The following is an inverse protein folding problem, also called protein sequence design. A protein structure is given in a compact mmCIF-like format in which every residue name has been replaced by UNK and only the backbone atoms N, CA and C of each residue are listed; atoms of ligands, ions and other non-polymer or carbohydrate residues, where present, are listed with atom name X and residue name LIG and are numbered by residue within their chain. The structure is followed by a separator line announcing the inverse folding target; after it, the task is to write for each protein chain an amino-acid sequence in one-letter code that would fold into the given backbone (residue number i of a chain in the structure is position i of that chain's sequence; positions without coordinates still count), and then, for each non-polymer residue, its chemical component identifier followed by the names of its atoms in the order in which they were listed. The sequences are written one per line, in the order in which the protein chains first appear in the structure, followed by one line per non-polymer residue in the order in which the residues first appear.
data_IF_968816970157
#
_entry.id   IF_968816970157
#
_cell.length_a   1.000
_cell.length_b   1.000
_cell.length_c   1.000
_cell.angle_alpha   90.00
_cell.angle_beta   90.00
_cell.angle_gamma   90.00
#
_symmetry.space_group_name_H-M   'P 1'
#
loop_
_entity.id
_entity.type
_entity.pdbx_description
1 polymer ?
#
# COMPACT_ATOMS: atom_id res chain seq x y z
N UNK A 1 1.12 59.24 -3.67
CA UNK A 1 -0.32 58.63 -2.98
C UNK A 1 -0.84 58.27 -4.14
N UNK A 2 -1.90 58.70 -5.25
CA UNK A 2 -2.35 58.00 -6.50
C UNK A 2 -2.43 57.57 -6.95
N UNK A 3 -0.83 56.98 -7.50
CA UNK A 3 -0.30 55.85 -8.27
C UNK A 3 -0.95 54.79 -7.66
N UNK A 4 -0.40 54.36 -5.77
CA UNK A 4 -0.45 53.91 -5.02
C UNK A 4 -2.15 53.24 -4.81
N UNK A 5 -2.87 54.55 -4.69
CA UNK A 5 -4.80 54.05 -4.90
C UNK A 5 -5.22 54.01 -6.16
N UNK A 6 -4.62 53.76 -7.22
CA UNK A 6 -5.35 53.76 -8.19
C UNK A 6 -4.95 52.21 -8.84
N UNK A 7 -3.21 51.85 -8.01
CA UNK A 7 -3.05 50.29 -8.46
C UNK A 7 -4.24 49.14 -7.50
N UNK A 8 -4.16 49.98 -6.10
CA UNK A 8 -5.24 49.15 -5.22
C UNK A 8 -6.54 49.36 -5.55
N UNK A 9 -7.14 50.13 -6.31
CA UNK A 9 -8.27 50.33 -6.87
C UNK A 9 -8.36 49.45 -7.76
N UNK A 10 -7.73 48.89 -8.77
CA UNK A 10 -7.52 48.08 -10.35
C UNK A 10 -7.29 46.35 -9.33
N UNK A 11 -6.85 46.53 -8.62
CA UNK A 11 -6.76 44.92 -7.96
C UNK A 11 -8.09 44.79 -6.89
N UNK A 12 -8.54 45.71 -6.42
CA UNK A 12 -10.13 45.10 -6.61
C UNK A 12 -11.23 45.32 -6.94
N UNK A 13 -11.54 45.67 -8.74
CA UNK A 13 -12.31 45.73 -9.23
C UNK A 13 -11.65 45.15 -10.38
N UNK A 14 -11.56 43.43 -10.07
CA UNK A 14 -11.06 42.56 -11.58
C UNK A 14 -12.27 42.89 -12.31
N UNK A 15 -12.23 42.81 -13.55
CA UNK A 15 -13.38 42.41 -14.89
C UNK A 15 -13.69 41.24 -14.32
N UNK A 16 -15.50 41.14 -14.90
CA UNK A 16 -15.67 39.58 -14.54
C UNK A 16 -15.50 38.79 -15.54
N UNK A 17 -15.34 39.10 -16.72
CA UNK A 17 -14.32 38.16 -17.49
C UNK A 17 -12.86 37.73 -17.48
N UNK A 18 -11.88 38.65 -16.52
CA UNK A 18 -11.03 38.29 -15.77
C UNK A 18 -10.96 37.21 -14.62
N UNK A 19 -12.10 37.68 -13.68
CA UNK A 19 -12.62 36.85 -12.82
C UNK A 19 -12.91 34.92 -13.35
N UNK A 20 -13.59 35.43 -14.61
CA UNK A 20 -14.45 34.12 -14.80
C UNK A 20 -13.07 32.92 -16.10
N UNK A 21 -12.45 34.01 -16.10
CA UNK A 21 -10.88 33.17 -17.22
C UNK A 21 -10.07 32.42 -15.90
N UNK A 22 -9.87 33.07 -14.81
CA UNK A 22 -9.12 32.26 -13.63
C UNK A 22 -9.93 31.41 -13.09
N UNK A 23 -11.02 31.59 -12.96
CA UNK A 23 -11.66 30.39 -12.32
C UNK A 23 -11.78 29.26 -13.69
N UNK A 24 -11.80 29.28 -14.51
CA UNK A 24 -11.90 28.36 -15.61
C UNK A 24 -11.02 27.70 -16.03
N UNK A 25 -10.02 28.80 -15.97
CA UNK A 25 -8.43 27.93 -15.88
C UNK A 25 -8.29 27.40 -14.75
N UNK A 26 -8.33 27.65 -13.35
CA UNK A 26 -8.57 27.07 -12.21
C UNK A 26 -9.22 26.06 -12.34
N UNK A 27 -10.26 25.71 -12.53
CA UNK A 27 -11.29 24.53 -12.73
C UNK A 27 -10.43 23.31 -13.98
N UNK A 28 -10.44 23.85 -14.82
CA UNK A 28 -9.53 23.09 -16.04
C UNK A 28 -8.14 22.47 -15.49
N UNK A 29 -7.28 23.42 -14.88
CA UNK A 29 -6.47 23.15 -14.28
C UNK A 29 -6.38 21.93 -13.41
N UNK A 30 -7.61 22.20 -12.24
CA UNK A 30 -7.65 21.00 -11.11
C UNK A 30 -8.12 20.10 -11.79
N UNK A 31 -8.60 19.90 -12.72
CA UNK A 31 -9.35 18.70 -13.57
C UNK A 31 -7.67 17.58 -13.96
N UNK A 32 -7.45 18.49 -15.00
CA UNK A 32 -5.83 17.84 -15.35
C UNK A 32 -5.15 17.54 -14.05
N UNK A 33 -5.02 18.21 -12.86
CA UNK A 33 -4.03 17.59 -12.04
C UNK A 33 -4.71 16.46 -11.83
N UNK A 34 -6.03 16.55 -11.31
CA UNK A 34 -6.86 15.59 -10.47
C UNK A 34 -6.39 14.09 -11.11
N UNK A 35 -6.63 14.06 -12.62
CA UNK A 35 -6.29 12.91 -13.35
C UNK A 35 -4.62 12.34 -13.61
N UNK A 36 -4.37 13.66 -13.58
CA UNK A 36 -2.84 12.98 -13.83
C UNK A 36 -2.30 12.44 -12.40
N UNK A 37 -2.60 13.00 -11.23
CA UNK A 37 -2.10 12.90 -9.86
C UNK A 37 -2.75 11.15 -10.08
N UNK A 38 -3.63 10.47 -9.96
CA UNK A 38 -4.31 9.47 -10.17
C UNK A 38 -4.37 8.12 -10.86
N UNK A 39 -3.99 9.13 -11.89
CA UNK A 39 -3.21 7.86 -13.28
C UNK A 39 -1.72 7.67 -12.60
N UNK A 40 -0.83 8.78 -12.32
CA UNK A 40 0.39 8.09 -11.56
C UNK A 40 0.33 7.25 -10.33
N UNK A 41 -0.84 7.88 -9.22
CA UNK A 41 -1.02 7.31 -8.32
C UNK A 41 -1.32 6.00 -8.71
N UNK A 42 -1.97 5.29 -9.39
CA UNK A 42 -2.56 3.91 -9.92
C UNK A 42 -1.26 3.25 -10.73
N UNK A 43 -0.49 4.04 -11.35
CA UNK A 43 0.95 3.16 -12.07
C UNK A 43 1.73 2.82 -11.22
N UNK A 44 1.91 3.25 -10.14
CA UNK A 44 2.57 3.13 -8.75
C UNK A 44 1.97 1.85 -8.18
N UNK A 45 1.24 1.93 -8.27
CA UNK A 45 0.60 0.46 -7.88
C UNK A 45 0.60 -0.70 -8.62
N UNK A 46 0.89 -0.69 -9.94
CA UNK A 46 1.05 -1.98 -10.71
C UNK A 46 2.39 -2.58 -10.51
N UNK A 47 1.72 -3.91 -10.89
CA UNK A 47 3.32 -5.34 -10.19
C UNK A 47 4.22 -4.74 -11.11
N UNK A 48 4.08 -4.02 -12.59
CA UNK A 48 5.16 -3.96 -13.61
C UNK A 48 6.29 -2.86 -12.90
N UNK A 49 5.59 -1.74 -11.74
CA UNK A 49 5.97 -0.69 -11.32
C UNK A 49 7.18 -1.55 -10.00
N UNK A 50 6.00 -2.52 -9.04
CA UNK A 50 6.67 -2.93 -8.09
C UNK A 50 7.88 -4.16 -8.52
N UNK A 51 7.51 -4.85 -9.42
CA UNK A 51 9.08 -5.96 -9.81
C UNK A 51 9.82 -5.41 -10.33
N UNK A 52 9.85 -3.92 -10.75
CA UNK A 52 11.05 -2.92 -11.28
C UNK A 52 12.25 -2.66 -10.19
N UNK A 53 11.48 -2.68 -9.18
CA UNK A 53 12.81 -2.85 -7.72
C UNK A 53 12.68 -4.30 -7.15
N UNK A 54 11.53 -4.71 -6.78
CA UNK A 54 10.92 -5.93 -5.99
C UNK A 54 10.76 -7.45 -6.75
N UNK A 55 11.94 -7.61 -7.92
CA UNK A 55 11.77 -8.84 -9.00
C UNK A 55 12.19 -10.47 -7.95
N UNK A 56 13.03 -10.42 -6.93
CA UNK A 56 13.51 -11.57 -6.35
C UNK A 56 11.94 -11.96 -5.56
N UNK A 57 10.77 -11.14 -5.17
CA UNK A 57 9.64 -11.95 -4.91
C UNK A 57 8.48 -11.96 -6.04
N UNK A 58 8.80 -12.01 -7.22
CA UNK A 58 8.04 -11.78 -8.11
C UNK A 58 7.64 -13.59 -8.58
N UNK A 59 8.58 -14.54 -8.29
CA UNK A 59 8.36 -15.68 -9.19
C UNK A 59 7.57 -16.55 -7.55
N UNK A 60 7.80 -16.26 -6.42
CA UNK A 60 7.51 -16.85 -5.01
C UNK A 60 5.85 -16.56 -5.02
N UNK A 61 5.34 -15.14 -5.35
CA UNK A 61 4.04 -14.99 -5.24
C UNK A 61 3.17 -15.97 -5.99
N UNK A 62 3.76 -16.16 -7.72
CA UNK A 62 3.49 -17.30 -8.34
C UNK A 62 2.79 -18.44 -7.77
N UNK A 63 3.51 -18.96 -6.82
CA UNK A 63 3.26 -20.01 -6.23
C UNK A 63 2.67 -20.53 -5.49
N UNK A 64 1.49 -19.30 -5.42
CA UNK A 64 0.44 -19.26 -3.95
C UNK A 64 -0.72 -19.25 -4.78
N UNK A 65 -1.88 -19.02 -3.44
CA UNK A 65 -3.42 -19.15 -3.96
C UNK A 65 -3.49 -17.20 -4.32
N UNK A 66 -2.55 -17.31 -3.54
CA UNK A 66 -3.16 -15.41 -4.11
C UNK A 66 -3.11 -14.71 -5.74
N UNK A 67 -2.12 -16.12 -6.39
CA UNK A 67 -1.73 -15.77 -7.47
C UNK A 67 -2.88 -16.39 -8.40
N UNK A 68 -3.30 -18.00 -8.51
CA UNK A 68 -3.77 -18.55 -8.86
C UNK A 68 -5.03 -19.78 -8.20
N UNK A 69 -6.09 -19.55 -8.10
CA UNK A 69 -7.02 -20.03 -7.53
C UNK A 69 -8.10 -20.33 -7.80
N UNK A 70 -9.46 -21.11 -7.25
CA UNK A 70 -10.51 -21.55 -7.85
C UNK A 70 -11.49 -20.76 -8.36
N UNK A 71 -11.25 -19.24 -7.40
CA UNK A 71 -12.48 -18.01 -7.39
C UNK A 71 -12.30 -17.34 -8.67
N UNK A 72 -10.66 -17.33 -9.44
CA UNK A 72 -10.51 -16.12 -10.37
C UNK A 72 -10.02 -15.10 -9.99
N UNK A 73 -10.44 -14.51 -8.44
CA UNK A 73 -9.77 -13.51 -7.52
C UNK A 73 -8.64 -13.03 -7.39
N UNK A 74 -7.87 -12.42 -7.91
CA UNK A 74 -6.33 -12.30 -7.71
C UNK A 74 -5.90 -11.10 -7.27
N UNK A 75 -5.00 -11.38 -6.01
CA UNK A 75 -4.23 -10.22 -5.51
C UNK A 75 -3.16 -9.62 -6.33
N UNK A 76 -3.12 -8.44 -6.73
CA UNK A 76 -1.61 -8.06 -6.81
C UNK A 76 -0.57 -7.35 -5.44
N UNK A 77 0.69 -7.05 -5.53
CA UNK A 77 1.41 -6.20 -5.07
C UNK A 77 0.73 -5.37 -4.07
N UNK A 78 0.08 -4.38 -4.62
CA UNK A 78 -0.44 -3.32 -4.18
C UNK A 78 -1.82 -3.35 -3.18
N UNK A 79 -2.18 -4.67 -3.49
CA UNK A 79 -3.58 -5.30 -2.29
C UNK A 79 -3.05 -5.57 -1.38
N UNK A 80 -2.12 -6.24 -1.52
CA UNK A 80 -1.38 -6.11 0.45
C UNK A 80 -0.49 -5.08 0.78
N UNK A 81 0.20 -4.56 -0.03
CA UNK A 81 1.60 -3.74 0.12
C UNK A 81 0.65 -2.04 0.58
N UNK A 82 -0.40 -1.96 -0.59
CA UNK A 82 -0.94 -0.43 -0.60
C UNK A 82 -2.52 -0.32 0.20
N UNK A 83 -2.76 0.39 1.41
CA UNK A 83 -3.97 0.51 1.86
C UNK A 83 -4.66 1.11 1.20
N UNK A 84 -6.28 0.30 1.08
CA UNK A 84 -7.19 0.84 -0.33
C UNK A 84 -7.81 1.71 -0.12
N UNK A 85 -8.00 2.51 1.27
CA UNK A 85 -8.07 3.53 2.12
C UNK A 85 -7.35 4.88 1.50
N UNK A 86 -7.89 6.67 1.12
CA UNK A 86 -6.98 7.29 0.56
C UNK A 86 -5.99 7.66 1.63
N UNK A 87 -6.29 7.44 2.80
CA UNK A 87 -5.32 8.29 3.75
C UNK A 87 -4.06 7.61 4.43
N UNK A 88 -4.89 6.50 4.14
CA UNK A 88 -3.56 4.71 4.28
C UNK A 88 -2.90 5.01 3.22
N UNK A 89 -3.26 4.96 2.01
CA UNK A 89 -2.70 4.80 0.83
C UNK A 89 -1.62 6.21 0.52
N UNK A 90 -1.90 7.55 0.99
CA UNK A 90 -1.24 8.62 1.02
C UNK A 90 -0.16 8.36 1.80
N UNK A 91 -0.20 7.79 3.18
CA UNK A 91 0.66 7.52 4.20
C UNK A 91 1.65 7.00 3.58
N UNK A 92 1.14 5.50 3.50
CA UNK A 92 2.23 4.97 2.83
C UNK A 92 2.82 5.10 1.39
N UNK A 93 2.37 5.54 0.45
CA UNK A 93 3.60 6.27 -0.33
C UNK A 93 4.45 7.42 0.16
N UNK A 94 4.05 8.27 0.55
CA UNK A 94 5.37 9.00 1.57
C UNK A 94 6.31 8.55 2.19
N UNK A 95 5.67 7.27 2.62
CA UNK A 95 6.87 6.36 3.54
C UNK A 95 7.34 5.56 2.49
N UNK A 96 6.97 5.01 1.46
CA UNK A 96 7.56 4.47 0.19
C UNK A 96 8.84 5.20 -0.89
N UNK A 97 8.73 7.07 -0.36
CA UNK A 97 9.96 7.56 -1.13
C UNK A 97 10.98 6.97 -0.42
N UNK A 98 10.96 6.80 0.69
CA UNK A 98 12.25 6.19 1.38
C UNK A 98 12.98 4.73 1.42
N UNK A 99 11.68 4.24 0.52
CA UNK A 99 12.28 2.76 -0.46
C UNK A 99 12.73 3.41 -1.86
N UNK A 100 12.34 4.22 -2.62
CA UNK A 100 12.71 4.28 -3.67
C UNK A 100 14.50 5.19 -3.36
N UNK A 101 14.68 5.82 -2.35
CA UNK A 101 15.65 6.20 -2.35
C UNK A 101 17.16 5.27 -1.54
N UNK A 102 16.76 4.40 -0.50
CA UNK A 102 17.29 3.01 -0.32
C UNK A 102 17.43 2.36 -1.58
N UNK A 103 16.48 2.10 -2.69
CA UNK A 103 16.96 1.39 -3.83
C UNK A 103 17.94 2.22 -4.54
N UNK A 104 17.84 3.72 -4.97
CA UNK A 104 18.62 4.43 -5.55
C UNK A 104 19.97 4.45 -5.51
N UNK A 105 20.33 4.25 -3.49
CA UNK A 105 21.68 3.85 -3.25
C UNK A 105 22.19 2.26 -3.20
N UNK A 106 21.79 2.02 -3.69
CA UNK A 106 21.94 0.22 -4.23
C UNK A 106 21.65 -0.55 -2.32
N UNK A 107 20.95 -0.60 -1.84
CA UNK A 107 20.44 -1.19 -0.51
C UNK A 107 20.02 -2.63 -0.83
N UNK A 108 19.51 -2.72 -1.94
CA UNK A 108 18.54 -3.95 -2.40
C UNK A 108 18.94 -4.38 -3.92
N UNK A 109 19.94 -3.55 -4.37
CA UNK A 109 20.52 -3.47 -6.40
C UNK A 109 20.14 -5.11 -6.70
N UNK A 110 20.84 -5.57 -6.06
CA UNK A 110 21.07 -7.22 -6.17
C UNK A 110 20.50 -8.22 -5.66
N UNK A 111 20.19 -9.28 -5.92
CA UNK A 111 19.63 -10.67 -5.94
C UNK A 111 19.89 -10.80 -4.33
N UNK A 112 21.58 -10.71 -4.06
CA UNK A 112 21.94 -11.16 -3.05
C UNK A 112 21.90 -10.24 -2.17
N UNK A 113 21.61 -8.77 -2.31
CA UNK A 113 22.01 -7.69 -1.39
C UNK A 113 20.34 -8.02 -1.03
N UNK A 114 19.13 -8.19 -1.81
CA UNK A 114 17.91 -8.32 -1.27
C UNK A 114 17.77 -9.53 -0.49
N UNK A 115 18.28 -10.45 -0.37
CA UNK A 115 18.04 -11.67 0.20
C UNK A 115 18.84 -11.79 1.53
N UNK A 116 20.47 -10.92 1.67
CA UNK A 116 21.01 -10.21 2.79
C UNK A 116 20.09 -9.76 4.15
N UNK A 117 19.21 -8.87 3.19
CA UNK A 117 18.37 -8.05 4.00
C UNK A 117 16.20 -8.35 3.99
N UNK A 118 16.47 -10.15 3.54
CA UNK A 118 15.14 -10.17 3.17
C UNK A 118 14.36 -10.69 4.99
N UNK A 119 14.94 -10.88 6.12
CA UNK A 119 14.43 -11.16 7.42
C UNK A 119 14.17 -9.85 7.46
N UNK A 120 14.88 -8.67 7.85
CA UNK A 120 14.58 -7.32 7.99
C UNK A 120 13.34 -6.31 6.73
N UNK A 121 12.89 -7.02 5.82
CA UNK A 121 11.91 -6.25 4.83
C UNK A 121 10.84 -7.15 5.08
N UNK A 122 10.73 -8.60 5.87
CA UNK A 122 10.02 -9.02 6.10
C UNK A 122 9.21 -8.59 7.71
N UNK A 123 10.53 -8.89 8.74
CA UNK A 123 9.88 -8.22 9.81
C UNK A 123 9.02 -6.64 9.64
N UNK A 124 9.55 -5.86 8.88
CA UNK A 124 9.24 -4.45 8.98
C UNK A 124 7.42 -4.72 8.17
N UNK A 125 7.79 -5.59 7.45
CA UNK A 125 5.92 -5.74 6.35
C UNK A 125 5.21 -5.65 7.86
N UNK A 126 5.48 -7.07 8.43
CA UNK A 126 4.63 -8.12 9.46
C UNK A 126 4.46 -7.16 10.36
N UNK A 127 5.34 -6.27 10.94
CA UNK A 127 4.96 -4.87 12.54
C UNK A 127 3.89 -3.98 11.27
N UNK A 128 4.36 -3.66 10.32
CA UNK A 128 3.47 -2.87 9.33
C UNK A 128 2.08 -3.36 9.76
N UNK A 129 1.78 -4.36 9.21
CA UNK A 129 0.33 -4.95 9.19
C UNK A 129 -0.14 -5.60 10.64
N UNK A 130 1.06 -6.24 11.18
CA UNK A 130 0.37 -6.27 12.72
C UNK A 130 -0.06 -5.13 13.53
N UNK A 131 0.38 -3.92 12.93
CA UNK A 131 0.17 -2.49 13.75
C UNK A 131 -1.09 -2.08 13.57
N UNK A 132 -1.79 -2.71 11.93
CA UNK A 132 -3.21 -1.99 11.36
C UNK A 132 -3.95 -3.15 11.68
N UNK A 133 -3.93 -4.21 12.32
CA UNK A 133 -4.74 -5.56 12.44
C UNK A 133 -5.41 -6.04 11.17
N UNK A 134 -3.81 -6.31 10.34
CA UNK A 134 -3.78 -6.61 8.96
C UNK A 134 -5.22 -6.31 8.17
N UNK A 135 -5.23 -4.96 8.02
CA UNK A 135 -6.45 -4.21 7.90
C UNK A 135 -5.93 -4.36 6.01
N UNK A 136 -5.31 -4.69 5.58
CA UNK A 136 -5.22 -5.24 3.51
C UNK A 136 -5.44 -6.80 3.34
N UNK A 137 -5.18 -7.39 4.50
CA UNK A 137 -5.74 -8.76 4.49
C UNK A 137 -7.62 -8.79 4.76
N UNK A 138 -8.11 -7.75 5.58
CA UNK A 138 -9.41 -7.79 5.67
C UNK A 138 -10.83 -7.18 4.60
N UNK A 139 -9.53 -6.29 3.94
CA UNK A 139 -10.16 -5.57 2.57
C UNK A 139 -10.74 -7.02 1.58
N UNK A 140 -10.64 -8.17 1.85
CA UNK A 140 -10.57 -9.33 1.25
C UNK A 140 -11.26 -10.29 2.44
N UNK A 141 -10.19 -10.69 3.15
CA UNK A 141 -10.49 -11.46 4.53
C UNK A 141 -11.22 -11.35 5.23
N UNK A 142 -12.53 -10.26 5.24
CA UNK A 142 -13.15 -9.98 6.78
C UNK A 142 -13.85 -11.25 7.45
N UNK A 143 -13.60 -10.86 8.54
CA UNK A 143 -13.81 -12.18 9.51
C UNK A 143 -15.28 -12.59 9.81
N UNK A 144 -16.00 -11.89 9.96
CA UNK A 144 -17.33 -12.04 10.08
C UNK A 144 -18.20 -12.66 8.98
N UNK A 145 -17.53 -12.92 7.77
CA UNK A 145 -17.76 -13.82 6.58
C UNK A 145 -17.36 -15.05 6.27
N UNK A 146 -16.49 -15.42 7.75
CA UNK A 146 -15.73 -16.70 7.53
C UNK A 146 -16.50 -17.27 7.76
N UNK A 147 -16.09 -18.70 6.78
CA UNK A 147 -17.15 -19.94 7.24
C UNK A 147 -15.85 -20.76 8.44
N UNK A 148 -16.37 -21.20 9.81
CA UNK A 148 -15.60 -21.87 10.41
C UNK A 148 -15.83 -23.34 9.96
N UNK A 149 -16.97 -24.19 9.37
CA UNK A 149 -17.45 -25.29 8.87
C UNK A 149 -16.63 -25.64 8.15
N UNK A 150 -16.06 -25.08 7.27
CA UNK A 150 -14.95 -25.15 6.11
C UNK A 150 -13.87 -24.93 6.81
N UNK A 151 -13.07 -24.90 7.72
CA UNK A 151 -11.94 -24.66 8.59
C UNK A 151 -11.51 -26.12 9.05
N UNK A 152 -10.06 -25.65 9.08
CA UNK A 152 -9.44 -27.44 9.72
C UNK A 152 -9.69 -27.07 11.25
N UNK A 153 -9.57 -27.57 12.47
CA UNK A 153 -10.24 -27.98 13.67
C UNK A 153 -9.15 -26.77 14.35
N UNK A 154 -7.67 -27.10 13.52
CA UNK A 154 -6.54 -25.68 14.71
C UNK A 154 -6.76 -24.26 14.01
N UNK A 155 -7.33 -24.17 13.03
CA UNK A 155 -7.89 -23.12 12.21
C UNK A 155 -9.20 -22.46 12.77
N UNK A 156 -10.28 -22.78 13.38
CA UNK A 156 -11.55 -22.74 14.26
C UNK A 156 -11.02 -21.85 15.41
N UNK A 157 -10.25 -23.00 15.81
CA UNK A 157 -9.84 -22.98 17.38
C UNK A 157 -9.36 -21.58 17.21
N UNK A 158 -7.86 -21.44 16.56
CA UNK A 158 -7.44 -20.07 16.34
C UNK A 158 -7.90 -18.95 15.91
N UNK A 159 -8.71 -18.86 15.02
CA UNK A 159 -9.66 -17.88 14.35
C UNK A 159 -10.74 -17.22 14.95
N UNK A 160 -11.72 -18.45 16.05
CA UNK A 160 -12.45 -17.97 17.01
C UNK A 160 -12.25 -17.93 18.34
N UNK A 161 -10.84 -17.96 18.44
CA UNK A 161 -10.35 -17.39 20.07
C UNK A 161 -9.50 -16.52 19.48
N UNK A 162 -7.97 -16.53 19.73
CA UNK A 162 -6.62 -15.26 19.38
C UNK A 162 -7.23 -14.01 18.50
N UNK A 163 -8.31 -14.28 16.88
CA UNK A 163 -8.53 -13.61 16.85
C UNK A 163 -9.74 -12.66 16.71
N UNK A 164 -10.38 -13.41 17.18
CA UNK A 164 -11.74 -13.15 17.53
C UNK A 164 -11.66 -12.28 19.16
N UNK A 165 -10.92 -12.60 19.94
CA UNK A 165 -10.79 -11.64 21.30
C UNK A 165 -9.64 -10.58 20.70
N UNK A 166 -9.25 -10.49 19.88
CA UNK A 166 -8.01 -9.30 19.39
C UNK A 166 -6.87 -9.62 19.34
N UNK A 167 -6.74 -10.85 20.30
CA UNK A 167 -4.96 -11.20 20.97
C UNK A 167 -4.29 -11.65 19.71
N UNK A 168 -4.25 -11.12 18.18
CA UNK A 168 -3.89 -11.78 16.89
C UNK A 168 -4.25 -11.08 16.03
N UNK A 169 -3.19 -10.90 15.15
CA UNK A 169 -3.95 -10.72 13.88
C UNK A 169 -3.79 -11.53 13.07
N UNK A 170 -3.83 -11.19 11.27
CA UNK A 170 -3.94 -12.35 10.57
C UNK A 170 -2.37 -12.62 10.39
N UNK A 171 -1.26 -11.46 10.59
CA UNK A 171 0.13 -11.52 9.89
C UNK A 171 0.56 -12.61 11.17
N UNK A 172 0.54 -12.49 12.57
CA UNK A 172 0.89 -13.33 13.46
C UNK A 172 0.80 -14.59 13.35
N UNK A 173 0.13 -15.68 12.83
CA UNK A 173 -0.05 -16.48 12.14
C UNK A 173 0.43 -16.94 10.98
N UNK A 174 0.39 -16.10 9.79
CA UNK A 174 0.39 -16.39 8.26
C UNK A 174 1.08 -15.56 7.78
N UNK A 175 2.43 -16.01 8.46
CA UNK A 175 4.03 -14.98 8.05
C UNK A 175 3.99 -15.90 6.66
N UNK A 176 4.72 -15.33 6.09
CA UNK A 176 5.00 -16.30 4.09
C UNK A 176 4.01 -16.72 3.71
N UNK A 177 2.84 -16.36 3.47
CA UNK A 177 1.76 -16.27 2.54
C UNK A 177 1.87 -16.16 1.21
N UNK A 178 2.50 -15.01 0.85
CA UNK A 178 2.91 -14.62 -0.96
C UNK A 178 4.09 -15.01 -1.10
N UNK A 179 5.20 -14.94 0.09
CA UNK A 179 6.81 -14.99 -0.13
C UNK A 179 7.34 -16.21 0.72
N UNK A 180 8.54 -16.47 0.15
CA UNK A 180 8.88 -17.28 1.13
C UNK A 180 9.70 -16.65 2.44
N UNK A 181 9.68 -17.91 3.33
CA UNK A 181 9.91 -16.85 4.48
C UNK A 181 11.39 -16.58 4.52
N UNK A 182 11.97 -15.96 5.27
CA UNK A 182 13.41 -15.78 5.94
C UNK A 182 13.77 -16.81 6.74
N UNK A 183 15.28 -16.90 7.32
CA UNK A 183 15.34 -17.09 8.21
C UNK A 183 14.73 -16.66 8.92
N UNK A 184 14.19 -17.44 10.17
CA UNK A 184 12.83 -17.56 11.09
C UNK A 184 13.28 -17.61 12.71
N UNK A 185 14.59 -17.63 12.67
CA UNK A 185 15.68 -17.63 14.11
C UNK A 185 15.24 -16.29 14.38
N UNK A 186 14.84 -16.10 15.75
CA UNK A 186 15.04 -14.88 16.56
C UNK A 186 13.52 -14.07 15.91
N UNK A 187 12.52 -14.42 15.61
CA UNK A 187 11.64 -14.06 15.05
C UNK A 187 10.49 -14.33 15.86
N UNK A 188 10.21 -12.86 16.76
CA UNK A 188 8.93 -13.25 17.69
C UNK A 188 7.68 -13.67 17.45
N UNK A 189 7.66 -14.39 18.18
CA UNK A 189 6.34 -15.69 18.08
C UNK A 189 6.21 -16.23 17.06
N UNK A 190 7.54 -16.53 16.60
CA UNK A 190 7.42 -17.83 16.06
C UNK A 190 8.52 -19.39 16.32
N UNK A 191 7.98 -20.25 16.79
CA UNK A 191 8.32 -21.07 18.02
C UNK A 191 7.72 -22.18 16.87
#
# INVERSE_FOLDING_TARGET
MKFIKNFWQRLKTPSKVAVGAVLGMGFVGGILFWGAFNTGMEATNTEAFCSGCHQPIVEEIQETIHWSNRSGVRAICSDCHVPHDWTGKIVRKVQASKELVAFAMGTISTKEKFYARRKHLAEREWQRLKENDSRECRNCHEFDFMDFSEQGPRSVKMHSTALADGDATCVDCHKGIAHKLPDMKDVEGWQ
#
